data_IF_795118274945
#
_entry.id   IF_795118274945
#
_cell.length_a   1.000
_cell.length_b   1.000
_cell.length_c   1.000
_cell.angle_alpha   90.00
_cell.angle_beta   90.00
_cell.angle_gamma   90.00
#
_symmetry.space_group_name_H-M   'P 1'
#
loop_
_entity.id
_entity.type
_entity.pdbx_description
1 polymer ?
#
# COMPACT_ATOMS: atom_id res chain seq x y z
N UNK A 1 -21.79 6.45 9.50
CA UNK A 1 -20.57 5.60 9.32
C UNK A 1 -19.42 6.91 8.90
N UNK A 2 -18.37 7.38 9.50
CA UNK A 2 -17.30 8.35 8.97
C UNK A 2 -16.15 8.22 8.44
N UNK A 3 -16.03 6.47 8.62
CA UNK A 3 -14.70 6.14 8.06
C UNK A 3 -15.11 5.24 6.85
N UNK A 4 -14.09 4.89 5.97
CA UNK A 4 -14.46 3.57 4.98
C UNK A 4 -14.53 2.40 5.31
N UNK A 5 -15.45 1.21 4.72
CA UNK A 5 -15.81 -0.08 5.21
C UNK A 5 -14.54 -0.54 4.88
N UNK A 6 -13.51 -1.10 5.46
CA UNK A 6 -12.35 -1.48 5.67
C UNK A 6 -12.10 -3.28 5.20
N UNK A 7 -11.57 -4.26 4.34
CA UNK A 7 -11.56 -5.16 4.30
C UNK A 7 -9.95 -5.68 4.30
N UNK A 8 -9.68 -6.68 5.13
CA UNK A 8 -8.10 -6.94 4.91
C UNK A 8 -8.05 -7.83 4.40
N UNK A 9 -7.22 -7.90 3.43
CA UNK A 9 -6.56 -8.52 2.18
C UNK A 9 -5.06 -9.44 2.39
N UNK A 10 -5.32 -10.26 3.08
CA UNK A 10 -3.03 -10.64 3.06
C UNK A 10 -2.76 -12.07 2.55
N UNK A 11 -2.33 -13.04 2.86
CA UNK A 11 -1.75 -14.34 2.87
C UNK A 11 -1.34 -14.67 3.93
N UNK A 12 -2.68 -16.05 4.62
CA UNK A 12 -2.22 -16.07 5.90
C UNK A 12 -1.83 -17.63 5.68
N UNK A 13 -0.68 -18.34 6.84
CA UNK A 13 -1.17 -19.83 7.13
C UNK A 13 -2.01 -20.25 7.82
N UNK A 14 -2.47 -21.48 7.84
CA UNK A 14 -3.41 -21.99 8.89
C UNK A 14 -3.13 -21.99 9.85
N UNK A 15 -2.15 -21.63 10.43
CA UNK A 15 -1.98 -21.29 12.10
C UNK A 15 -1.88 -19.66 12.02
N UNK A 16 -2.06 -19.01 11.38
CA UNK A 16 -2.25 -17.40 11.79
C UNK A 16 -1.39 -16.94 11.25
N UNK A 17 -0.16 -16.84 10.88
CA UNK A 17 1.16 -16.12 10.43
C UNK A 17 1.03 -15.79 9.05
N UNK A 18 1.19 -14.61 9.33
CA UNK A 18 1.28 -13.37 8.02
C UNK A 18 2.93 -13.33 7.53
N UNK A 19 3.60 -13.86 7.63
CA UNK A 19 5.58 -13.63 7.57
C UNK A 19 6.20 -15.00 7.18
N UNK A 20 6.89 -15.29 6.36
CA UNK A 20 7.58 -16.62 6.53
C UNK A 20 8.39 -16.89 7.22
N UNK A 21 8.95 -15.82 7.92
CA UNK A 21 9.80 -16.28 8.70
C UNK A 21 9.69 -15.13 10.16
N UNK A 22 10.61 -15.59 11.26
CA UNK A 22 11.32 -14.93 12.18
C UNK A 22 11.66 -13.56 12.05
N UNK A 23 12.26 -13.07 11.76
CA UNK A 23 12.75 -11.54 10.95
C UNK A 23 11.68 -10.75 9.75
N UNK A 24 12.11 -9.66 9.74
CA UNK A 24 11.44 -8.89 8.60
C UNK A 24 12.31 -8.98 7.15
N UNK A 25 13.20 -9.85 7.19
CA UNK A 25 13.84 -10.05 6.22
C UNK A 25 13.43 -10.78 4.92
N UNK A 26 12.18 -11.63 4.85
CA UNK A 26 11.65 -12.67 4.29
C UNK A 26 10.26 -11.71 3.23
N UNK A 27 9.50 -11.76 2.26
CA UNK A 27 8.24 -11.12 1.40
C UNK A 27 7.90 -12.17 0.74
N UNK A 28 6.64 -12.21 0.89
CA UNK A 28 5.57 -12.97 0.48
C UNK A 28 5.77 -13.15 -1.34
N UNK A 29 5.76 -11.91 -1.77
CA UNK A 29 6.02 -11.64 -3.37
C UNK A 29 7.80 -12.24 -4.03
N UNK A 30 8.92 -12.11 -3.01
CA UNK A 30 10.07 -12.52 -3.66
C UNK A 30 10.25 -14.08 -3.06
N UNK A 31 9.43 -14.47 -1.85
CA UNK A 31 9.96 -16.02 -1.20
C UNK A 31 9.46 -16.98 -1.44
N UNK A 32 7.90 -16.23 -1.19
CA UNK A 32 6.63 -17.49 -1.55
C UNK A 32 6.65 -18.15 -3.04
N UNK A 33 7.30 -17.60 -4.18
CA UNK A 33 7.21 -18.31 -5.15
C UNK A 33 8.78 -19.42 -5.03
N UNK A 34 9.81 -19.29 -4.47
CA UNK A 34 10.59 -20.26 -4.27
C UNK A 34 10.11 -21.28 -3.62
N UNK A 35 8.75 -21.63 -2.82
CA UNK A 35 8.64 -22.64 -1.99
C UNK A 35 7.75 -23.50 -2.49
N UNK A 36 7.83 -25.08 -2.97
CA UNK A 36 6.93 -26.11 -3.48
C UNK A 36 5.84 -25.85 -2.93
N UNK A 37 4.60 -26.36 -3.74
CA UNK A 37 3.34 -25.70 -3.40
C UNK A 37 2.81 -24.31 -2.65
N UNK A 38 3.03 -23.77 -2.33
CA UNK A 38 3.15 -22.40 -2.03
C UNK A 38 2.79 -21.58 -3.33
N UNK A 39 3.39 -21.51 -4.43
CA UNK A 39 4.14 -20.76 -5.57
C UNK A 39 2.82 -21.35 -6.52
N UNK A 40 2.38 -22.24 -6.61
CA UNK A 40 1.21 -22.57 -7.36
C UNK A 40 -0.13 -21.89 -6.81
N UNK A 41 -0.56 -21.45 -5.60
CA UNK A 41 -1.39 -21.28 -4.79
C UNK A 41 -1.25 -19.80 -5.32
N UNK A 42 -0.41 -18.95 -5.77
CA UNK A 42 -0.19 -17.47 -5.76
C UNK A 42 -1.34 -16.94 -6.78
N UNK A 43 -1.13 -17.62 -8.23
CA UNK A 43 -2.29 -17.12 -9.18
C UNK A 43 -3.56 -17.05 -8.65
N UNK A 44 -4.45 -17.56 -7.91
CA UNK A 44 -5.50 -17.85 -7.31
C UNK A 44 -5.30 -16.26 -5.95
N UNK A 45 -4.27 -16.55 -5.12
CA UNK A 45 -4.12 -15.18 -4.63
C UNK A 45 -4.62 -13.93 -5.18
N UNK A 46 -3.70 -13.62 -6.03
CA UNK A 46 -3.99 -12.51 -7.43
C UNK A 46 -5.01 -12.48 -7.60
N UNK A 47 -5.39 -13.30 -8.43
CA UNK A 47 -7.01 -13.41 -8.86
C UNK A 47 -8.34 -12.81 -7.79
N UNK A 48 -8.15 -13.05 -6.83
CA UNK A 48 -8.72 -12.91 -5.74
C UNK A 48 -8.63 -11.23 -5.32
N UNK A 49 -7.61 -11.06 -5.25
CA UNK A 49 -6.78 -9.75 -5.09
C UNK A 49 -7.42 -8.46 -6.11
N UNK A 50 -7.76 -8.64 -7.17
CA UNK A 50 -8.65 -7.95 -8.46
C UNK A 50 -9.95 -7.87 -8.25
N UNK A 51 -10.42 -8.60 -7.40
CA UNK A 51 -11.93 -8.62 -7.07
C UNK A 51 -12.25 -7.73 -5.95
N UNK A 52 -10.93 -7.40 -5.23
CA UNK A 52 -11.29 -6.29 -3.67
C UNK A 52 -11.43 -4.81 -4.44
N UNK A 53 -11.46 -3.77 -3.42
CA UNK A 53 -12.10 -2.67 -3.90
C UNK A 53 -11.19 -1.65 -4.47
N UNK A 54 -11.48 -1.22 -5.19
CA UNK A 54 -10.39 0.41 -6.29
C UNK A 54 -10.04 0.97 -5.23
N UNK A 55 -9.95 0.82 -4.14
CA UNK A 55 -9.16 1.53 -2.72
C UNK A 55 -8.12 0.69 -2.24
N UNK A 56 -6.66 0.86 -2.34
CA UNK A 56 -6.03 0.05 -1.52
C UNK A 56 -4.88 0.48 -0.91
N UNK A 57 -4.62 -0.36 0.57
CA UNK A 57 -3.85 0.70 1.42
C UNK A 57 -2.86 -0.43 1.75
N UNK A 58 -1.40 0.33 2.00
CA UNK A 58 -0.13 -0.01 2.23
C UNK A 58 0.98 0.63 2.94
N UNK A 59 2.11 0.22 3.10
CA UNK A 59 3.31 0.85 3.75
C UNK A 59 4.24 1.20 2.88
N UNK A 60 4.85 2.30 2.92
CA UNK A 60 6.45 2.90 1.90
C UNK A 60 7.23 1.83 1.94
N UNK A 61 7.09 1.42 3.68
CA UNK A 61 8.43 0.27 3.40
C UNK A 61 7.64 -1.13 2.73
N UNK A 62 6.74 -1.60 2.87
CA UNK A 62 6.90 -2.95 1.70
C UNK A 62 6.70 -2.77 0.28
N UNK A 63 6.42 -1.49 -0.09
CA UNK A 63 6.86 -0.90 -1.25
C UNK A 63 8.35 -0.83 -1.52
N UNK A 64 8.74 -0.18 -1.01
CA UNK A 64 10.43 0.17 -0.87
C UNK A 64 11.29 -1.33 -1.05
N UNK A 65 10.49 -2.59 -0.15
CA UNK A 65 11.10 -3.64 -0.28
C UNK A 65 10.93 -3.93 -1.67
N UNK A 66 9.54 -4.00 -2.21
CA UNK A 66 9.60 -4.58 -3.50
C UNK A 66 9.90 -3.57 -4.56
N UNK A 67 10.70 -2.71 -4.47
CA UNK A 67 11.78 -2.60 -5.24
C UNK A 67 11.48 -0.92 -6.22
N UNK A 68 10.27 -0.48 -6.07
CA UNK A 68 9.51 0.73 -6.05
C UNK A 68 10.12 1.59 -6.37
N UNK A 69 11.17 2.03 -5.86
CA UNK A 69 12.25 3.38 -6.06
C UNK A 69 12.94 2.86 -6.69
N UNK A 70 13.19 2.04 -8.13
CA UNK A 70 13.81 1.35 -9.31
C UNK A 70 13.06 0.73 -10.09
N UNK A 71 11.78 0.21 -9.71
CA UNK A 71 11.04 0.55 -11.02
C UNK A 71 10.94 0.95 -12.39
N UNK A 72 10.72 0.48 -13.58
CA UNK A 72 10.08 1.04 -14.50
C UNK A 72 8.73 1.85 -14.46
N UNK A 73 8.57 2.84 -14.84
CA UNK A 73 7.02 3.25 -14.28
C UNK A 73 5.92 1.85 -14.69
N UNK A 74 4.93 2.12 -14.27
CA UNK A 74 4.00 1.31 -14.75
C UNK A 74 2.65 1.67 -15.87
N UNK A 75 2.35 0.79 -16.20
CA UNK A 75 0.84 2.14 -16.81
C UNK A 75 0.18 1.78 -15.58
N UNK A 76 -0.96 3.00 -16.13
CA UNK A 76 -1.92 3.53 -15.44
C UNK A 76 -3.11 2.29 -14.99
N UNK A 77 -3.73 2.25 -13.30
CA UNK A 77 -4.45 1.17 -13.15
C UNK A 77 -5.75 1.98 -12.66
N UNK A 78 -7.10 0.99 -12.91
CA UNK A 78 -8.10 1.73 -11.83
C UNK A 78 -8.39 2.08 -10.64
N UNK A 79 -7.37 1.62 -10.17
CA UNK A 79 -7.10 2.05 -8.61
C UNK A 79 -6.21 2.70 -8.03
N UNK A 80 -6.83 3.01 -6.81
CA UNK A 80 -6.37 4.28 -6.52
C UNK A 80 -5.50 3.76 -5.03
N UNK A 81 -4.62 3.92 -4.88
CA UNK A 81 -3.58 3.74 -3.63
C UNK A 81 -3.35 4.80 -2.59
N UNK A 82 -3.28 4.52 -1.11
CA UNK A 82 -2.86 4.78 0.32
C UNK A 82 -1.54 4.35 0.52
N UNK A 83 -0.42 5.10 0.97
CA UNK A 83 0.45 4.82 1.47
C UNK A 83 0.75 5.25 2.95
N UNK A 84 1.34 4.22 4.06
CA UNK A 84 1.27 5.26 4.77
C UNK A 84 3.26 5.42 4.83
N UNK A 85 3.65 6.57 4.73
CA UNK A 85 5.16 6.49 4.71
C UNK A 85 5.93 7.48 5.42
N UNK A 86 6.95 7.42 5.88
CA UNK A 86 7.53 8.13 6.37
C UNK A 86 9.40 8.51 5.65
N UNK A 87 9.73 7.65 5.25
CA UNK A 87 11.20 7.76 4.88
C UNK A 87 11.53 6.45 4.21
N UNK A 88 10.70 5.50 3.47
CA UNK A 88 11.07 4.36 2.46
C UNK A 88 11.12 4.61 1.09
N UNK A 89 10.19 5.63 0.58
CA UNK A 89 9.64 6.04 -0.57
C UNK A 89 10.61 7.30 -1.07
N UNK A 90 11.48 7.31 -2.25
CA UNK A 90 12.23 7.89 -3.16
C UNK A 90 11.22 9.11 -3.38
N UNK A 91 11.75 10.03 -4.40
CA UNK A 91 10.76 11.00 -5.43
C UNK A 91 10.60 9.65 -7.01
N UNK A 92 10.91 8.94 -7.14
CA UNK A 92 11.04 8.01 -8.25
C UNK A 92 9.47 7.16 -7.33
N UNK A 93 10.05 6.44 -6.63
CA UNK A 93 8.88 5.44 -5.80
C UNK A 93 7.43 6.79 -5.30
N UNK A 94 7.76 7.78 -5.31
CA UNK A 94 6.26 8.46 -5.36
C UNK A 94 5.80 8.55 -6.94
N UNK A 95 6.47 9.07 -7.42
CA UNK A 95 6.33 9.00 -9.27
C UNK A 95 5.58 7.94 -9.54
N UNK A 96 6.37 6.57 -9.19
CA UNK A 96 5.90 5.60 -9.80
C UNK A 96 4.37 5.38 -9.28
N UNK A 97 3.72 5.63 -8.19
CA UNK A 97 2.64 5.79 -7.67
C UNK A 97 1.70 6.49 -8.34
N UNK A 98 2.27 7.83 -8.56
CA UNK A 98 1.35 8.69 -9.37
C UNK A 98 1.39 8.44 -10.67
N UNK A 99 2.13 7.80 -11.53
CA UNK A 99 1.89 6.91 -12.69
C UNK A 99 0.53 6.17 -12.20
N UNK A 100 0.73 5.28 -11.79
CA UNK A 100 0.27 3.78 -11.32
C UNK A 100 -1.46 4.09 -10.95
N UNK A 101 -1.68 5.11 -10.56
CA UNK A 101 -2.98 5.51 -9.72
C UNK A 101 -3.82 6.40 -10.20
N UNK A 102 -5.18 5.85 -10.26
CA UNK A 102 -6.19 7.22 -10.17
C UNK A 102 -6.12 8.28 -9.19
N UNK A 103 -6.31 7.97 -8.23
CA UNK A 103 -5.59 8.97 -6.99
C UNK A 103 -4.71 8.36 -6.02
N UNK A 104 -3.48 8.71 -5.94
CA UNK A 104 -2.77 8.59 -4.90
C UNK A 104 -2.56 9.67 -3.57
N UNK A 105 -2.76 8.68 -2.40
CA UNK A 105 -2.83 9.33 -1.18
C UNK A 105 -1.85 8.79 -0.29
N UNK A 106 -0.23 9.83 -0.13
CA UNK A 106 0.16 9.30 0.83
C UNK A 106 -0.22 10.06 2.00
N UNK A 107 0.36 9.48 3.21
CA UNK A 107 -0.13 9.55 4.82
C UNK A 107 1.27 9.43 5.30
N UNK A 108 1.62 10.83 5.99
CA UNK A 108 3.19 10.95 6.74
C UNK A 108 3.07 12.08 7.60
N UNK A 109 3.68 11.43 8.69
CA UNK A 109 4.76 12.60 9.55
C UNK A 109 5.76 13.40 9.20
N UNK A 110 6.55 12.95 8.27
CA UNK A 110 7.60 13.48 7.61
C UNK A 110 7.78 15.33 6.66
N UNK A 111 7.89 16.15 7.45
CA UNK A 111 7.82 17.22 6.49
C UNK A 111 8.69 17.44 5.72
N UNK A 112 9.63 16.64 5.54
CA UNK A 112 10.57 16.70 4.57
C UNK A 112 10.77 15.64 3.53
N UNK A 113 9.25 14.73 3.36
CA UNK A 113 9.05 13.71 2.83
C UNK A 113 8.88 14.04 1.57
N UNK A 114 9.64 13.10 0.39
CA UNK A 114 10.12 13.60 -1.11
C UNK A 114 8.58 13.63 -1.87
N UNK A 115 7.99 13.64 -1.43
CA UNK A 115 6.44 13.88 -1.99
C UNK A 115 5.89 15.04 -2.09
N UNK A 116 6.85 16.13 -1.44
CA UNK A 116 6.62 17.19 -1.37
C UNK A 116 7.11 18.19 -2.55
N UNK A 117 8.29 17.38 -3.28
CA UNK A 117 8.75 17.96 -4.27
C UNK A 117 8.41 17.35 -5.44
N UNK A 118 7.05 16.37 -5.36
CA UNK A 118 6.30 16.42 -6.88
C UNK A 118 5.37 16.68 -7.16
N UNK A 119 4.71 16.97 -8.59
CA UNK A 119 3.84 17.79 -9.15
C UNK A 119 3.23 17.08 -9.66
N UNK A 120 2.42 16.23 -9.39
CA UNK A 120 1.19 15.53 -9.59
C UNK A 120 0.09 15.32 -9.90
N UNK A 121 -0.69 16.12 -10.60
CA UNK A 121 -2.59 16.19 -10.18
C UNK A 121 -3.12 15.11 -8.73
N UNK A 122 -2.61 14.07 -9.16
CA UNK A 122 -3.31 12.97 -8.22
C UNK A 122 -2.74 12.97 -7.14
N UNK A 123 -1.79 13.43 -6.75
CA UNK A 123 -1.00 13.66 -5.34
C UNK A 123 -1.53 14.26 -4.50
N UNK A 124 -1.86 13.45 -3.40
CA UNK A 124 -2.63 14.01 -2.45
C UNK A 124 -1.78 13.54 -1.09
N UNK A 125 -1.21 14.74 -0.07
CA UNK A 125 -0.51 14.37 0.97
C UNK A 125 -1.83 14.76 2.43
N UNK A 126 -1.28 13.67 3.27
CA UNK A 126 -2.37 13.95 4.89
C UNK A 126 -1.16 14.08 5.33
N UNK A 127 -0.94 15.36 5.82
CA UNK A 127 0.21 15.56 6.87
C UNK A 127 -0.42 14.99 8.29
N UNK A 128 0.20 14.77 8.96
CA UNK A 128 -0.19 14.44 10.49
C UNK A 128 1.31 14.39 11.50
N UNK A 129 1.03 15.61 12.02
CA UNK A 129 2.12 15.56 13.39
C UNK A 129 2.58 14.13 14.12
N UNK A 130 1.46 13.85 14.66
CA UNK A 130 1.28 12.62 15.54
C UNK A 130 -0.28 11.95 14.49
N UNK A 131 0.92 11.02 14.09
CA UNK A 131 -0.39 9.77 12.78
C UNK A 131 -1.45 9.28 14.19
N UNK A 132 -2.63 9.61 13.45
CA UNK A 132 -3.62 8.94 13.51
C UNK A 132 -4.42 7.88 12.12
N UNK A 133 -4.04 7.14 12.62
CA UNK A 133 -4.90 6.29 11.11
C UNK A 133 -6.87 6.47 11.16
N UNK A 134 -7.11 6.94 12.49
CA UNK A 134 -8.88 6.82 12.66
C UNK A 134 -9.08 7.95 11.87
N UNK A 135 -8.04 9.05 11.93
CA UNK A 135 -8.62 10.65 11.67
C UNK A 135 -8.29 10.22 10.14
N UNK A 136 -6.88 9.95 9.85
CA UNK A 136 -6.94 9.64 7.86
C UNK A 136 -7.57 9.23 7.38
N UNK A 137 -8.15 7.90 8.15
CA UNK A 137 -9.46 7.25 7.36
C UNK A 137 -10.77 7.97 7.41
N UNK A 138 -10.77 8.89 7.83
CA UNK A 138 -12.55 10.10 8.05
C UNK A 138 -11.60 10.57 6.86
N UNK A 139 -10.58 11.55 7.22
CA UNK A 139 -10.04 12.50 6.04
C UNK A 139 -10.13 11.86 4.51
N UNK A 140 -10.10 10.25 4.40
CA UNK A 140 -10.10 9.14 2.89
C UNK A 140 -11.12 9.66 2.96
N UNK A 141 -12.23 9.75 3.06
CA UNK A 141 -13.98 8.95 2.89
C UNK A 141 -14.33 10.22 2.94
N UNK A 142 -14.09 11.51 3.56
CA UNK A 142 -14.76 13.22 3.35
C UNK A 142 -14.51 13.37 2.31
N UNK A 143 -13.04 13.55 2.05
CA UNK A 143 -12.18 14.58 1.56
C UNK A 143 -11.92 13.78 -0.33
N UNK A 144 -11.67 12.60 -0.01
CA UNK A 144 -11.59 11.85 -1.43
C UNK A 144 -12.04 10.63 -1.71
N UNK A 145 -13.64 10.60 -0.89
CA UNK A 145 -14.22 9.84 -1.25
C UNK A 145 -14.07 8.23 -1.40
N UNK A 146 -13.22 7.83 -0.71
CA UNK A 146 -12.89 6.27 -0.03
C UNK A 146 -13.70 5.61 0.63
N UNK A 147 -14.86 5.32 0.06
CA UNK A 147 -15.93 4.71 0.74
C UNK A 147 -15.74 3.21 1.45
N UNK A 148 -14.72 2.54 0.50
CA UNK A 148 -13.95 1.05 0.90
C UNK A 148 -12.55 0.80 0.46
N UNK A 149 -12.07 0.08 1.35
CA UNK A 149 -10.50 0.27 1.12
C UNK A 149 -9.97 -1.21 1.71
N UNK A 150 -9.43 -2.10 0.77
CA UNK A 150 -8.68 -3.13 0.92
C UNK A 150 -7.49 -2.55 1.76
N UNK A 151 -7.02 -3.12 2.76
CA UNK A 151 -5.82 -3.34 3.43
C UNK A 151 -4.90 -4.55 3.18
N UNK A 152 -3.67 -4.24 2.69
CA UNK A 152 -2.81 -4.86 2.59
C UNK A 152 -1.50 -4.92 2.98
N UNK A 153 -1.53 -4.65 4.56
CA UNK A 153 -0.32 -4.23 5.13
C UNK A 153 -0.28 -5.13 6.31
N UNK A 154 0.74 -5.56 7.10
CA UNK A 154 1.17 -6.69 8.04
C UNK A 154 0.28 -5.74 9.22
N UNK A 155 0.59 -7.02 10.38
CA UNK A 155 0.32 -6.15 11.74
C UNK A 155 1.25 -4.90 12.37
N UNK A 156 2.06 -4.38 11.70
CA UNK A 156 2.77 -3.05 12.46
C UNK A 156 1.96 -1.86 12.18
N UNK A 157 0.43 -2.43 10.69
CA UNK A 157 0.10 -0.62 10.92
C UNK A 157 -0.99 0.07 11.78
#
# INVERSE_FOLDING_TARGET
MDRPITTLFMLMSLDGKISPGASDALDVDKDFPKIDGLKEGLPQYYEIEQTTDLWSFNTGRVQEKMGVNQKPYPDKTPVSFVLLDNNHLTEHGVTYFCKKSQVFVLITSNKDHPAYNIKENNLHIIFQEKLSLKDALRELKSSYGCNKLTIQSGGTV
#
